data_IF_622610510359
#
_entry.id   IF_622610510359
#
_cell.length_a   1.000
_cell.length_b   1.000
_cell.length_c   1.000
_cell.angle_alpha   90.00
_cell.angle_beta   90.00
_cell.angle_gamma   90.00
#
_symmetry.space_group_name_H-M   'P 1'
#
loop_
_entity.id
_entity.type
_entity.pdbx_description
1 polymer ?
#
# COMPACT_ATOMS: atom_id res chain seq x y z
N UNK A 1 -5.42 -1.50 -9.18
CA UNK A 1 -6.82 -1.30 -8.84
C UNK A 1 -7.63 -2.38 -8.87
N UNK A 2 -7.63 -3.38 -9.49
CA UNK A 2 -8.13 -4.57 -9.82
C UNK A 2 -8.21 -5.50 -8.52
N UNK A 3 -7.06 -5.66 -8.18
CA UNK A 3 -6.72 -6.67 -6.57
C UNK A 3 -7.69 -5.87 -5.36
N UNK A 4 -7.52 -4.20 -5.31
CA UNK A 4 -8.76 -3.50 -4.56
C UNK A 4 -10.09 -3.65 -4.50
N UNK A 5 -10.25 -3.64 -6.08
CA UNK A 5 -11.88 -4.05 -6.55
C UNK A 5 -12.02 -5.33 -6.09
N UNK A 6 -12.01 -6.34 -6.16
CA UNK A 6 -11.96 -7.75 -5.92
C UNK A 6 -11.80 -8.31 -4.93
N UNK A 7 -11.66 -7.61 -3.58
CA UNK A 7 -11.37 -7.58 -2.50
C UNK A 7 -12.91 -6.76 -2.04
N UNK A 8 -13.21 -5.81 -2.77
CA UNK A 8 -14.33 -5.43 -2.17
C UNK A 8 -15.77 -6.04 -3.00
N UNK A 9 -15.47 -7.21 -4.17
CA UNK A 9 -16.62 -7.74 -4.57
C UNK A 9 -17.33 -8.39 -3.69
N UNK A 10 -16.34 -9.43 -2.82
CA UNK A 10 -16.45 -10.19 -1.74
C UNK A 10 -16.58 -9.80 -0.01
N UNK A 11 -16.78 -8.34 0.03
CA UNK A 11 -16.75 -7.78 1.89
C UNK A 11 -17.46 -9.25 2.58
N UNK A 12 -16.80 -9.39 3.69
CA UNK A 12 -16.56 -9.91 4.85
C UNK A 12 -16.85 -9.43 6.37
N UNK A 13 -18.24 -8.85 6.52
CA UNK A 13 -18.20 -8.14 7.77
C UNK A 13 -18.15 -6.54 7.54
N UNK A 14 -17.93 -6.02 6.72
CA UNK A 14 -18.17 -4.32 6.67
C UNK A 14 -19.74 -4.51 6.60
N UNK A 15 -20.08 -3.05 7.22
CA UNK A 15 -21.23 -2.00 6.59
C UNK A 15 -20.53 -1.81 5.57
N UNK A 16 -22.32 -1.65 4.93
CA UNK A 16 -22.38 -0.74 3.47
C UNK A 16 -21.92 0.35 3.29
N UNK A 17 -22.00 1.38 4.31
CA UNK A 17 -21.48 2.78 4.05
C UNK A 17 -20.01 2.90 3.83
N UNK A 18 -19.39 2.16 4.51
CA UNK A 18 -17.85 1.54 4.82
C UNK A 18 -17.53 0.78 3.20
N UNK A 19 -18.16 0.37 3.00
CA UNK A 19 -18.03 -0.52 1.50
C UNK A 19 -17.99 0.70 0.01
N UNK A 20 -19.04 1.56 0.37
CA UNK A 20 -19.46 2.24 -0.49
C UNK A 20 -18.47 3.72 -0.45
N UNK A 21 -17.88 3.56 0.48
CA UNK A 21 -16.88 4.89 0.77
C UNK A 21 -15.89 4.20 0.07
N UNK A 22 -15.33 3.02 0.55
CA UNK A 22 -13.99 2.00 -0.15
C UNK A 22 -14.05 1.95 -1.91
N UNK A 23 -15.17 1.91 -2.31
CA UNK A 23 -15.70 1.69 -3.67
C UNK A 23 -15.64 2.77 -4.04
N UNK A 24 -16.14 4.28 -4.15
CA UNK A 24 -15.95 5.73 -4.11
C UNK A 24 -14.46 6.22 -3.91
N UNK A 25 -13.15 5.53 -3.52
CA UNK A 25 -12.22 5.90 -3.06
C UNK A 25 -11.56 5.65 -4.26
N UNK A 26 -11.74 4.53 -5.08
CA UNK A 26 -11.22 3.57 -5.82
C UNK A 26 -11.58 4.36 -7.03
N UNK A 27 -12.89 5.18 -7.26
CA UNK A 27 -13.17 5.61 -8.36
C UNK A 27 -12.59 7.02 -8.55
N UNK A 28 -11.83 7.66 -7.52
CA UNK A 28 -11.20 9.19 -7.32
C UNK A 28 -9.91 8.59 -7.57
N UNK A 29 -8.98 7.04 -6.95
CA UNK A 29 -8.10 6.87 -6.95
C UNK A 29 -7.60 6.77 -8.60
N UNK A 30 -8.06 6.19 -9.57
CA UNK A 30 -8.33 5.79 -10.69
C UNK A 30 -7.91 6.96 -11.62
N UNK A 31 -9.01 8.15 -11.20
CA UNK A 31 -8.88 9.25 -11.90
C UNK A 31 -7.66 10.07 -11.55
N UNK A 32 -7.03 10.26 -9.96
CA UNK A 32 -6.06 10.70 -9.99
C UNK A 32 -4.88 10.30 -10.54
N UNK A 33 -4.86 8.63 -10.75
CA UNK A 33 -3.78 7.92 -11.35
C UNK A 33 -3.75 8.52 -12.37
N UNK A 34 -4.88 8.42 -13.44
CA UNK A 34 -4.91 8.86 -14.97
C UNK A 34 -4.12 10.02 -14.91
N UNK A 35 -3.98 11.15 -14.26
CA UNK A 35 -3.74 12.27 -14.23
C UNK A 35 -1.93 12.92 -13.60
N UNK A 36 -1.55 11.57 -13.45
CA UNK A 36 -0.33 11.77 -12.57
C UNK A 36 0.89 11.72 -13.72
N UNK A 37 1.38 12.99 -13.17
CA UNK A 37 2.76 13.39 -14.03
C UNK A 37 3.70 12.29 -13.17
N UNK A 38 4.53 11.27 -13.30
CA UNK A 38 5.81 11.21 -12.86
C UNK A 38 7.10 11.73 -13.68
N UNK A 39 8.11 11.43 -12.42
CA UNK A 39 9.27 12.18 -12.65
C UNK A 39 10.57 11.51 -13.54
N UNK A 40 10.18 9.93 -12.57
CA UNK A 40 11.23 8.83 -13.29
C UNK A 40 10.95 8.81 -14.74
N UNK A 41 11.81 8.53 -15.48
CA UNK A 41 11.42 7.77 -16.28
C UNK A 41 10.81 6.19 -16.76
N UNK A 42 10.44 6.00 -17.50
CA UNK A 42 9.92 4.77 -17.51
C UNK A 42 10.66 3.80 -17.70
N UNK A 43 10.30 2.33 -16.61
CA UNK A 43 10.90 1.00 -16.84
C UNK A 43 10.69 -0.09 -16.18
N UNK A 44 11.33 -0.54 -16.10
CA UNK A 44 11.12 -2.01 -15.49
C UNK A 44 10.28 -1.57 -13.72
N UNK A 45 9.24 -2.50 -13.64
CA UNK A 45 8.95 -2.07 -12.37
C UNK A 45 8.32 -3.42 -11.78
N UNK A 46 8.38 -3.44 -10.48
CA UNK A 46 7.75 -5.11 -10.23
C UNK A 46 6.34 -4.74 -9.96
N UNK A 47 5.74 -4.06 -10.24
CA UNK A 47 4.33 -3.53 -9.61
C UNK A 47 3.50 -4.16 -8.72
N UNK A 48 4.30 -4.62 -7.38
CA UNK A 48 4.00 -5.20 -6.15
C UNK A 48 5.44 -5.32 -4.99
N UNK A 49 5.87 -4.34 -5.30
CA UNK A 49 7.02 -4.45 -4.60
C UNK A 49 6.96 -4.00 -3.24
N UNK A 50 6.56 -5.01 -2.61
CA UNK A 50 6.84 -4.60 -0.69
C UNK A 50 6.81 -5.52 -0.07
N UNK A 51 7.41 -5.39 0.95
CA UNK A 51 8.88 -6.41 2.14
C UNK A 51 8.00 -7.90 1.80
N UNK A 52 7.03 -8.00 1.60
CA UNK A 52 6.30 -9.67 1.80
C UNK A 52 6.46 -10.49 0.64
N UNK A 53 7.11 -9.64 -0.28
CA UNK A 53 7.36 -10.07 -1.83
C UNK A 53 9.27 -10.22 -1.52
N UNK A 54 10.13 -9.59 -0.67
CA UNK A 54 11.45 -9.58 -0.32
C UNK A 54 11.35 -11.18 -0.02
N UNK A 55 12.30 -12.12 -0.59
CA UNK A 55 12.70 -13.10 0.44
C UNK A 55 14.44 -13.19 0.74
N UNK A 56 14.70 -12.66 1.65
CA UNK A 56 15.94 -12.67 2.47
C UNK A 56 17.28 -13.92 2.29
N UNK A 57 18.11 -14.09 1.45
CA UNK A 57 18.74 -15.04 0.93
C UNK A 57 20.49 -14.41 1.26
N UNK A 58 21.38 -15.22 1.33
CA UNK A 58 22.79 -15.73 1.99
C UNK A 58 23.62 -14.33 1.17
N UNK A 59 22.78 -14.48 -0.53
CA UNK A 59 23.62 -13.50 -1.13
C UNK A 59 22.90 -12.35 -1.65
N UNK A 60 22.29 -12.37 -0.87
CA UNK A 60 21.42 -10.77 -0.53
C UNK A 60 19.64 -11.30 -0.67
N UNK A 61 19.06 -10.23 -0.72
CA UNK A 61 17.52 -10.03 -0.82
C UNK A 61 16.76 -10.53 -2.13
N UNK A 62 16.47 -11.66 -2.43
CA UNK A 62 15.44 -11.45 -3.64
C UNK A 62 14.20 -10.92 -3.33
N UNK A 63 13.65 -10.53 -4.70
CA UNK A 63 12.54 -10.09 -4.83
C UNK A 63 11.91 -11.05 -5.80
N UNK A 64 10.53 -11.50 -5.43
CA UNK A 64 9.68 -12.80 -5.87
C UNK A 64 8.09 -12.38 -5.90
N UNK A 65 7.47 -13.26 -6.95
CA UNK A 65 6.29 -12.27 -7.30
C UNK A 65 5.96 -12.07 -8.57
N UNK A 66 6.72 -11.65 -9.72
CA UNK A 66 6.47 -10.74 -10.95
C UNK A 66 5.48 -11.07 -11.89
N UNK A 67 4.60 -11.74 -11.27
CA UNK A 67 3.08 -11.93 -12.27
C UNK A 67 2.36 -10.29 -12.28
N UNK A 68 2.73 -9.26 -11.52
CA UNK A 68 2.81 -7.89 -11.68
C UNK A 68 3.58 -6.99 -12.29
N UNK A 69 4.81 -7.61 -13.11
CA UNK A 69 6.21 -6.74 -13.46
C UNK A 69 5.75 -5.97 -14.52
N UNK A 70 5.90 -5.14 -14.96
CA UNK A 70 5.86 -4.55 -16.12
C UNK A 70 7.08 -3.24 -16.37
N UNK A 71 7.21 -2.39 -17.60
CA UNK A 71 7.67 -1.34 -18.23
C UNK A 71 6.61 -0.15 -17.94
N UNK A 72 6.78 0.58 -16.48
CA UNK A 72 6.00 1.53 -16.29
C UNK A 72 7.02 2.61 -15.30
N UNK A 73 5.80 3.16 -14.28
CA UNK A 73 6.63 4.35 -13.70
C UNK A 73 6.71 3.58 -12.03
N UNK A 74 8.14 4.20 -12.41
CA UNK A 74 9.36 3.81 -11.12
C UNK A 74 9.00 4.10 -9.84
N UNK A 75 8.35 4.90 -9.60
CA UNK A 75 7.85 5.44 -8.59
C UNK A 75 7.19 4.68 -7.54
N UNK A 76 6.34 3.62 -8.45
CA UNK A 76 5.21 2.65 -7.91
C UNK A 76 6.31 1.70 -6.94
N UNK A 77 7.30 1.11 -7.12
CA UNK A 77 7.87 0.37 -6.37
C UNK A 77 8.59 1.07 -5.08
N UNK A 78 8.95 2.41 -5.46
CA UNK A 78 8.97 2.80 -3.56
C UNK A 78 8.07 2.85 -2.88
N UNK A 79 7.04 3.18 -3.30
CA UNK A 79 6.41 4.00 -2.74
C UNK A 79 5.67 2.51 -1.24
N UNK A 80 5.89 1.61 -1.25
CA UNK A 80 5.75 0.61 -0.12
C UNK A 80 6.64 0.74 1.15
N UNK A 81 8.00 0.97 0.75
CA UNK A 81 8.57 1.28 1.71
C UNK A 81 8.45 2.46 2.70
N UNK A 82 8.22 3.41 1.48
CA UNK A 82 7.75 4.91 2.02
C UNK A 82 6.44 4.67 2.76
N UNK A 83 5.53 4.03 2.80
CA UNK A 83 4.37 3.89 3.18
C UNK A 83 4.51 3.06 4.73
N UNK A 84 5.43 2.18 4.66
CA UNK A 84 6.42 1.66 5.37
C UNK A 84 6.20 2.60 7.09
N UNK A 85 7.63 3.65 6.18
CA UNK A 85 8.27 4.60 7.56
C UNK A 85 7.44 5.59 7.98
N UNK A 86 6.21 5.54 7.31
CA UNK A 86 5.62 7.30 7.41
C UNK A 86 3.85 5.85 8.43
N UNK A 87 3.56 4.87 8.16
CA UNK A 87 2.62 4.41 9.15
C UNK A 87 3.15 3.40 9.80
N UNK A 88 4.46 2.59 9.58
CA UNK A 88 4.43 1.72 10.82
C UNK A 88 5.58 2.08 11.55
N UNK A 89 6.12 1.37 12.91
CA UNK A 89 7.01 1.74 13.65
C UNK A 89 8.41 0.71 13.46
N UNK A 90 8.92 0.26 11.96
CA UNK A 90 9.70 -0.20 11.87
C UNK A 90 11.62 -0.37 12.34
N UNK A 91 12.12 -1.02 13.23
CA UNK A 91 12.86 -0.70 13.73
C UNK A 91 14.29 0.06 12.98
N UNK A 92 14.11 -0.37 11.56
CA UNK A 92 15.24 0.19 10.61
C UNK A 92 14.69 1.06 9.49
N UNK A 93 15.92 1.92 9.44
CA UNK A 93 15.48 3.12 8.10
C UNK A 93 15.50 2.41 6.54
N UNK A 94 15.17 1.47 6.04
CA UNK A 94 15.07 0.74 5.41
C UNK A 94 14.63 1.98 3.91
N UNK A 95 14.01 2.88 4.18
CA UNK A 95 13.91 4.24 3.10
C UNK A 95 14.83 5.03 3.03
N UNK A 96 15.55 5.41 4.38
CA UNK A 96 16.96 6.26 3.91
C UNK A 96 17.65 5.44 3.13
N UNK A 97 18.09 4.12 3.19
CA UNK A 97 18.82 3.42 2.50
C UNK A 97 18.56 3.33 1.28
N UNK A 98 17.18 2.88 0.62
CA UNK A 98 16.03 3.28 -0.87
C UNK A 98 16.62 4.33 -1.20
N UNK A 99 16.25 5.64 -0.42
CA UNK A 99 17.10 7.09 -1.39
C UNK A 99 18.31 7.03 -1.66
N UNK A 100 18.95 6.79 -0.44
CA UNK A 100 20.41 6.80 -0.75
C UNK A 100 20.78 6.50 -1.94
N UNK A 101 20.16 4.60 -2.03
CA UNK A 101 21.11 3.75 -3.44
C UNK A 101 20.27 4.45 -4.51
N UNK A 102 19.00 4.67 -4.32
CA UNK A 102 18.06 4.56 -5.66
C UNK A 102 18.15 5.94 -6.30
N UNK A 103 18.74 7.13 -5.36
CA UNK A 103 18.51 8.45 -5.65
C UNK A 103 17.43 9.36 -6.28
N UNK A 104 16.49 8.56 -5.81
CA UNK A 104 14.93 9.56 -5.66
C UNK A 104 14.64 9.77 -4.44
N UNK A 105 14.05 11.00 -4.25
CA UNK A 105 12.90 10.78 -2.73
C UNK A 105 11.66 10.81 -2.87
N UNK A 106 11.03 9.83 -3.24
CA UNK A 106 9.90 9.35 -3.38
C UNK A 106 8.76 10.35 -2.67
N UNK A 107 9.17 10.51 -1.22
CA UNK A 107 8.38 11.49 -0.37
C UNK A 107 8.45 12.46 -0.41
N UNK A 108 9.33 13.33 -1.25
CA UNK A 108 9.31 14.69 -1.47
C UNK A 108 8.64 14.77 -2.86
N UNK A 109 8.13 13.57 -3.96
CA UNK A 109 7.64 13.89 -4.91
C UNK A 109 6.32 14.41 -4.78
N UNK A 110 5.87 15.87 -6.09
CA UNK A 110 4.23 16.05 -5.76
C UNK A 110 3.50 14.67 -5.72
N UNK A 111 3.76 13.81 -6.92
CA UNK A 111 2.97 13.00 -7.43
C UNK A 111 2.91 11.69 -5.96
N UNK A 112 3.33 11.75 -4.77
CA UNK A 112 3.50 10.70 -3.65
C UNK A 112 1.99 10.76 -3.07
N UNK A 113 1.45 11.86 -2.49
CA UNK A 113 0.47 11.62 -2.14
C UNK A 113 -0.90 10.98 -2.62
N UNK A 114 -1.00 10.95 -4.12
CA UNK A 114 -1.63 9.51 -4.74
C UNK A 114 -1.12 8.32 -4.65
N UNK A 115 0.16 7.95 -5.01
CA UNK A 115 0.13 6.56 -5.09
C UNK A 115 0.23 6.08 -3.16
N UNK A 116 0.72 7.29 -2.13
CA UNK A 116 0.28 6.81 -1.10
C UNK A 116 -1.69 6.81 -0.23
N UNK A 117 -2.35 6.86 -1.11
CA UNK A 117 -3.76 6.86 -0.50
C UNK A 117 -3.44 5.57 -1.58
N UNK A 118 -3.41 5.45 -2.63
CA UNK A 118 -3.78 4.05 -2.97
C UNK A 118 -2.92 2.52 -2.37
N UNK A 119 -1.73 2.95 -2.21
CA UNK A 119 -1.00 2.13 -1.46
C UNK A 119 -1.65 1.84 0.35
N UNK A 120 -1.89 2.98 0.53
CA UNK A 120 -2.66 3.26 2.42
C UNK A 120 -4.58 2.16 2.00
N UNK A 121 -4.77 2.36 0.76
CA UNK A 121 -6.42 1.82 0.28
C UNK A 121 -6.04 0.13 0.00
N UNK A 122 -5.03 0.18 -0.62
CA UNK A 122 -4.43 -1.38 -0.43
C UNK A 122 -4.53 -2.48 0.78
N UNK A 123 -3.94 -1.64 1.77
CA UNK A 123 -3.55 -2.10 3.44
C UNK A 123 -4.75 -1.83 4.40
N UNK A 124 -6.25 -1.20 3.73
CA UNK A 124 -7.00 -0.99 4.61
C UNK A 124 -8.36 -2.15 4.13
N UNK A 125 -7.87 -2.74 2.28
CA UNK A 125 -8.83 -3.19 1.95
C UNK A 125 -8.48 -4.86 1.97
N UNK A 126 -7.42 -4.90 1.91
CA UNK A 126 -6.33 -6.29 2.22
C UNK A 126 -6.72 -7.29 3.20
N UNK A 127 -7.60 -7.55 4.27
CA UNK A 127 -8.42 -7.93 5.38
C UNK A 127 -9.95 -8.41 5.04
N UNK A 128 -10.35 -7.35 4.29
CA UNK A 128 -11.67 -7.21 3.94
C UNK A 128 -12.15 -8.61 3.68
N UNK A 129 -11.88 -9.41 3.04
CA UNK A 129 -12.58 -10.73 2.92
C UNK A 129 -12.76 -11.52 3.92
N UNK A 130 -11.68 -11.33 5.10
CA UNK A 130 -11.81 -12.26 6.27
C UNK A 130 -12.10 -11.64 7.47
N UNK A 131 -12.82 -10.36 7.27
CA UNK A 131 -13.04 -9.56 8.47
C UNK A 131 -13.75 -10.38 9.67
N UNK A 132 -14.92 -10.72 8.80
CA UNK A 132 -15.64 -11.45 10.05
C UNK A 132 -15.64 -12.89 10.36
N UNK A 133 -14.93 -13.60 9.89
CA UNK A 133 -14.02 -15.07 10.30
C UNK A 133 -13.20 -14.54 11.10
N UNK A 134 -12.65 -13.35 11.35
CA UNK A 134 -11.41 -13.26 11.87
C UNK A 134 -11.37 -11.56 13.17
N UNK A 135 -12.67 -11.82 13.90
CA UNK A 135 -12.94 -10.50 14.72
C UNK A 135 -11.77 -9.94 15.47
N UNK A 136 -10.81 -10.79 16.04
CA UNK A 136 -9.61 -10.13 16.72
C UNK A 136 -9.09 -9.52 15.40
N UNK A 137 -8.81 -9.06 14.28
CA UNK A 137 -8.37 -8.00 13.42
C UNK A 137 -9.74 -6.62 13.00
N UNK A 138 -10.92 -6.75 13.59
CA UNK A 138 -11.71 -5.44 13.54
C UNK A 138 -11.34 -4.19 13.98
N UNK A 139 -10.73 -4.26 15.49
CA UNK A 139 -10.22 -3.04 15.87
C UNK A 139 -9.37 -2.45 15.23
N UNK A 140 -8.51 -3.07 15.00
CA UNK A 140 -7.14 -2.55 14.03
C UNK A 140 -7.26 -2.22 12.54
N UNK A 141 -8.76 -2.66 11.87
CA UNK A 141 -8.40 -2.44 10.85
C UNK A 141 -9.45 -1.23 10.77
N UNK A 142 -10.65 -1.08 11.84
CA UNK A 142 -11.42 0.07 12.17
C UNK A 142 -10.81 1.53 12.34
N UNK A 143 -9.52 1.22 12.95
CA UNK A 143 -8.54 2.36 13.00
C UNK A 143 -8.39 2.66 11.61
N UNK A 144 -7.35 1.75 11.04
CA UNK A 144 -7.00 2.45 9.77
C UNK A 144 -8.02 2.92 8.87
N UNK A 145 -9.20 2.44 8.92
CA UNK A 145 -10.20 2.79 7.77
C UNK A 145 -10.33 4.09 8.55
N UNK A 146 -10.97 4.46 9.94
CA UNK A 146 -11.26 6.13 10.06
C UNK A 146 -9.97 6.97 10.00
N UNK A 147 -8.31 6.66 10.13
CA UNK A 147 -7.82 7.70 9.91
C UNK A 147 -6.95 7.40 8.71
N UNK A 148 -7.57 6.69 7.55
CA UNK A 148 -7.65 6.76 6.00
C UNK A 148 -8.96 7.93 5.41
N UNK A 149 -9.75 7.50 6.14
CA UNK A 149 -11.07 8.22 6.27
C UNK A 149 -10.99 9.81 6.03
N UNK A 150 -10.26 9.94 7.81
CA UNK A 150 -10.20 11.42 7.89
C UNK A 150 -8.69 12.04 7.42
N UNK A 151 -8.08 11.76 6.90
CA UNK A 151 -6.60 12.23 5.96
C UNK A 151 -5.72 12.24 7.40
N UNK A 152 -5.70 11.89 8.26
CA UNK A 152 -4.99 11.86 9.41
C UNK A 152 -3.53 10.82 8.98
N UNK A 153 -2.61 11.36 8.56
CA UNK A 153 -1.30 11.02 7.56
C UNK A 153 -0.43 10.62 9.14
N UNK A 154 -0.81 11.32 10.17
CA UNK A 154 -0.17 10.82 11.46
C UNK A 154 -0.03 9.92 12.70
N UNK A 155 -0.99 9.03 11.75
CA UNK A 155 -1.91 8.06 12.41
C UNK A 155 -0.63 6.91 11.93
N UNK A 156 0.00 5.86 13.34
CA UNK A 156 0.82 4.96 13.15
C UNK A 156 -0.17 3.46 13.65
N UNK A 157 0.14 2.62 12.05
CA UNK A 157 -0.96 1.12 12.36
C UNK A 157 0.65 0.11 12.81
N UNK A 158 0.15 -0.70 13.21
CA UNK A 158 0.50 -1.85 13.87
C UNK A 158 0.30 -2.92 12.61
N UNK A 159 1.17 -3.81 12.22
CA UNK A 159 0.94 -5.38 11.43
C UNK A 159 -0.28 -5.78 11.88
N UNK A 160 -0.87 -6.62 10.98
CA UNK A 160 -1.50 -7.74 11.10
C UNK A 160 -1.24 -8.84 11.81
N UNK A 161 -1.05 -8.58 13.70
CA UNK A 161 -0.51 -10.40 13.87
C UNK A 161 -0.86 -11.67 13.27
N UNK A 162 -0.48 -12.77 12.43
CA UNK A 162 -0.07 -13.74 12.70
C UNK A 162 -0.55 -14.48 13.42
N UNK A 163 -2.03 -14.26 13.69
CA UNK A 163 -2.71 -15.84 14.45
C UNK A 163 -1.73 -16.81 14.32
N UNK A 164 -1.13 -17.75 15.03
CA UNK A 164 -0.46 -18.39 15.08
C UNK A 164 -1.08 -19.59 15.39
#
# INVERSE_FOLDING_TARGET
MGEIRSRLDEPDGVDIRDLAYMQAECDRLEEALANLTYELPPGPIHGDAFMGNLISGIDGPAICDFDSSCDGPREWDLVPVAVGKLRFDYAGDDYGALVGHYGFDVIAWPGFPVLRRLRELKLVTSIVPVLASRPVLQPQWRRRLETYRSRDETARWSTYVRAS
#
